data_IF_830392419538
#
_entry.id   IF_830392419538
#
_cell.length_a   1.000
_cell.length_b   1.000
_cell.length_c   1.000
_cell.angle_alpha   90.00
_cell.angle_beta   90.00
_cell.angle_gamma   90.00
#
_symmetry.space_group_name_H-M   'P 1'
#
loop_
_entity.id
_entity.type
_entity.pdbx_description
1 polymer ?
#
# COMPACT_ATOMS: atom_id res chain seq x y z
N UNK A 1 47.78 55.91 -8.69
CA UNK A 1 48.60 54.31 -9.57
C UNK A 1 48.34 53.42 -8.78
N UNK A 2 47.48 52.47 -8.83
CA UNK A 2 47.48 50.77 -8.57
C UNK A 2 46.72 50.58 -7.34
N UNK A 3 45.16 50.51 -7.40
CA UNK A 3 44.94 49.59 -7.19
C UNK A 3 45.11 48.64 -5.91
N UNK A 4 43.79 48.45 -4.93
CA UNK A 4 42.63 48.07 -5.60
C UNK A 4 42.59 46.24 -4.67
N UNK A 5 42.06 46.23 -3.71
CA UNK A 5 41.52 45.00 -3.36
C UNK A 5 40.38 44.98 -1.89
N UNK A 6 39.74 44.67 -2.10
CA UNK A 6 38.04 44.15 -1.39
C UNK A 6 38.78 43.54 -0.32
N UNK A 7 37.84 43.53 1.04
CA UNK A 7 37.73 42.16 1.87
C UNK A 7 37.10 41.29 1.42
N UNK A 8 37.71 40.10 2.16
CA UNK A 8 36.61 38.88 1.68
C UNK A 8 36.71 38.46 3.26
N UNK A 9 35.55 38.57 3.81
CA UNK A 9 34.83 37.90 5.25
C UNK A 9 34.58 36.14 4.74
N UNK A 10 35.84 35.52 5.49
CA UNK A 10 35.29 34.02 5.00
C UNK A 10 34.24 33.42 5.39
N UNK A 11 32.74 33.52 4.85
CA UNK A 11 31.35 32.97 5.19
C UNK A 11 31.54 31.30 4.84
N UNK A 12 31.03 30.72 6.21
CA UNK A 12 31.28 29.54 5.95
C UNK A 12 30.18 28.39 4.70
N UNK A 13 29.88 29.60 4.00
CA UNK A 13 29.48 28.55 2.39
C UNK A 13 30.69 28.73 1.38
N UNK A 14 32.01 29.18 1.20
CA UNK A 14 32.49 28.74 -0.08
C UNK A 14 33.10 27.66 0.11
N UNK A 15 34.03 26.76 1.40
CA UNK A 15 34.33 25.29 1.39
C UNK A 15 33.61 24.14 0.82
N UNK A 16 32.14 23.80 0.33
CA UNK A 16 31.91 22.83 -0.16
C UNK A 16 31.87 23.13 -1.58
N UNK A 17 32.20 23.45 -2.02
CA UNK A 17 32.34 23.76 -3.82
C UNK A 17 33.40 22.97 -4.72
N UNK A 18 34.12 22.52 -3.88
CA UNK A 18 35.53 22.17 -5.03
C UNK A 18 36.11 20.91 -4.68
N UNK A 19 35.37 20.02 -3.91
CA UNK A 19 35.72 17.97 -4.03
C UNK A 19 34.80 16.74 -5.03
N UNK A 20 34.20 17.28 -5.94
CA UNK A 20 33.39 16.76 -6.51
C UNK A 20 33.25 16.37 -7.94
N UNK A 21 34.22 17.44 -8.48
CA UNK A 21 34.22 17.57 -9.57
C UNK A 21 34.38 16.59 -11.10
N UNK A 22 34.85 15.46 -10.60
CA UNK A 22 35.36 14.62 -11.73
C UNK A 22 34.48 13.15 -11.99
N UNK A 23 33.61 12.86 -10.84
CA UNK A 23 32.30 11.64 -10.85
C UNK A 23 31.42 11.74 -11.42
N UNK A 24 31.11 13.15 -10.83
CA UNK A 24 29.44 13.16 -11.65
C UNK A 24 29.02 13.44 -12.75
N UNK A 25 29.68 13.16 -13.65
CA UNK A 25 28.94 13.99 -14.96
C UNK A 25 28.68 12.51 -15.81
N UNK A 26 29.11 11.59 -15.68
CA UNK A 26 28.79 10.16 -16.54
C UNK A 26 26.49 9.97 -15.83
N UNK A 27 26.56 10.08 -14.67
CA UNK A 27 25.10 9.72 -14.73
C UNK A 27 23.66 10.22 -14.93
N UNK A 28 23.86 11.24 -15.95
CA UNK A 28 23.06 12.45 -16.17
C UNK A 28 22.92 12.39 -17.67
N UNK A 29 23.51 11.41 -17.96
CA UNK A 29 23.03 11.23 -19.60
C UNK A 29 22.71 10.07 -20.30
N UNK A 30 21.68 9.51 -18.92
CA UNK A 30 21.07 8.38 -19.48
C UNK A 30 19.70 9.05 -19.46
N UNK A 31 19.01 9.14 -21.24
CA UNK A 31 18.09 10.04 -21.43
C UNK A 31 16.81 9.86 -21.00
N UNK A 32 16.39 10.48 -20.76
CA UNK A 32 14.57 10.66 -20.42
C UNK A 32 14.43 9.07 -20.89
N UNK A 33 13.85 8.71 -20.35
CA UNK A 33 13.34 7.09 -20.29
C UNK A 33 12.04 7.74 -20.38
N UNK A 34 11.52 7.99 -21.48
CA UNK A 34 10.02 7.83 -21.56
C UNK A 34 9.68 6.51 -20.80
N UNK A 35 8.89 6.54 -19.53
CA UNK A 35 8.42 5.79 -19.03
C UNK A 35 6.86 5.89 -19.45
N UNK A 36 6.95 5.18 -20.83
CA UNK A 36 5.53 4.63 -21.90
C UNK A 36 4.57 3.84 -20.88
N UNK A 37 4.01 4.15 -20.09
CA UNK A 37 2.86 3.16 -19.15
C UNK A 37 2.76 2.66 -20.30
N UNK A 38 3.43 1.20 -20.66
CA UNK A 38 2.85 -0.19 -21.26
C UNK A 38 2.52 -0.89 -20.70
N UNK A 39 1.07 -1.96 -21.10
CA UNK A 39 0.45 -2.70 -20.27
C UNK A 39 0.98 -3.42 -19.99
N UNK A 40 1.32 -4.65 -18.92
CA UNK A 40 2.79 -5.43 -18.72
C UNK A 40 2.04 -6.63 -18.69
N UNK A 41 2.57 -7.78 -20.06
CA UNK A 41 1.74 -9.12 -20.61
C UNK A 41 2.50 -9.95 -19.18
N UNK A 42 2.03 -10.58 -18.72
CA UNK A 42 2.74 -12.38 -18.76
C UNK A 42 3.87 -12.57 -18.80
N UNK A 43 4.58 -12.45 -20.09
CA UNK A 43 5.59 -12.65 -20.64
C UNK A 43 6.72 -11.59 -19.98
N UNK A 44 6.13 -10.35 -19.58
CA UNK A 44 7.71 -9.38 -19.66
C UNK A 44 8.09 -9.70 -18.09
N UNK A 45 9.23 -9.65 -18.03
CA UNK A 45 10.14 -10.07 -16.97
C UNK A 45 9.72 -8.91 -15.61
N UNK A 46 9.31 -7.90 -15.85
CA UNK A 46 8.70 -6.73 -15.09
C UNK A 46 7.58 -7.17 -14.72
N UNK A 47 6.56 -7.56 -14.87
CA UNK A 47 5.21 -8.54 -14.27
C UNK A 47 5.65 -9.46 -13.04
N UNK A 48 6.64 -9.89 -13.24
CA UNK A 48 7.13 -11.46 -12.43
C UNK A 48 5.76 -12.15 -12.11
N UNK A 49 5.07 -12.65 -13.28
CA UNK A 49 4.13 -13.49 -13.56
C UNK A 49 4.64 -14.83 -12.32
N UNK A 50 5.58 -15.62 -12.55
CA UNK A 50 5.59 -16.64 -11.63
C UNK A 50 5.83 -16.82 -10.19
N UNK A 51 6.10 -15.30 -10.05
CA UNK A 51 5.91 -14.91 -8.16
C UNK A 51 4.54 -14.77 -7.82
N UNK A 52 3.87 -13.86 -8.70
CA UNK A 52 2.69 -14.03 -8.94
C UNK A 52 1.60 -15.23 -8.27
N UNK A 53 2.10 -15.78 -8.98
CA UNK A 53 1.19 -17.38 -9.64
C UNK A 53 1.45 -18.35 -8.18
N UNK A 54 3.27 -18.38 -7.77
CA UNK A 54 3.50 -18.56 -6.65
C UNK A 54 2.77 -18.54 -5.06
N UNK A 55 2.26 -16.77 -4.90
CA UNK A 55 1.76 -16.22 -3.79
C UNK A 55 0.13 -16.76 -3.94
N UNK A 56 -0.56 -16.49 -5.35
CA UNK A 56 -2.02 -16.48 -5.44
C UNK A 56 -2.08 -18.11 -5.34
N UNK A 57 -1.30 -18.93 -6.08
CA UNK A 57 -1.80 -20.58 -6.26
C UNK A 57 -0.73 -21.23 -4.54
N UNK A 58 -0.45 -20.84 -3.76
CA UNK A 58 0.07 -21.70 -2.63
C UNK A 58 -0.88 -22.66 -1.82
N UNK A 59 -0.17 -23.88 -1.91
CA UNK A 59 -1.16 -24.64 -1.18
C UNK A 59 -1.26 -25.01 0.08
N UNK A 60 -2.70 -24.79 0.36
CA UNK A 60 -3.51 -24.57 2.14
C UNK A 60 -4.79 -25.14 2.03
N UNK A 61 -4.75 -25.37 3.10
CA UNK A 61 -5.85 -26.23 3.30
C UNK A 61 -7.54 -25.49 3.22
N UNK A 62 -7.47 -24.28 3.51
CA UNK A 62 -8.76 -23.18 3.07
C UNK A 62 -8.06 -22.49 2.20
N UNK A 63 -8.97 -22.19 1.23
CA UNK A 63 -9.01 -21.22 0.23
C UNK A 63 -10.26 -20.09 0.11
N UNK A 64 -9.93 -18.74 0.13
CA UNK A 64 -11.45 -18.33 -0.19
C UNK A 64 -11.42 -17.14 -0.80
N UNK A 65 -12.36 -17.27 -2.25
CA UNK A 65 -12.19 -15.95 -3.09
C UNK A 65 -13.16 -14.74 -3.02
N UNK A 66 -13.12 -13.68 -2.78
CA UNK A 66 -14.24 -12.46 -2.86
C UNK A 66 -13.84 -11.64 -3.58
N UNK A 67 -14.79 -11.52 -4.55
CA UNK A 67 -15.16 -10.65 -5.48
C UNK A 67 -15.88 -9.21 -5.10
N UNK A 68 -14.85 -8.13 -5.12
CA UNK A 68 -14.99 -6.94 -4.67
C UNK A 68 -15.02 -5.78 -5.76
N UNK A 69 -16.63 -5.45 -6.37
CA UNK A 69 -16.69 -4.54 -7.34
C UNK A 69 -17.08 -3.21 -6.90
N UNK A 70 -17.10 -2.95 -5.95
CA UNK A 70 -18.15 -1.31 -5.56
C UNK A 70 -17.39 -1.12 -4.39
N UNK A 71 -17.10 0.35 -4.11
CA UNK A 71 -16.30 0.74 -2.93
C UNK A 71 -17.71 0.73 -1.27
N UNK A 72 -18.63 0.68 -1.81
CA UNK A 72 -19.55 0.68 -1.26
C UNK A 72 -20.20 -0.40 -1.16
N UNK A 73 -19.23 -1.47 -0.18
CA UNK A 73 -19.76 -3.04 0.21
C UNK A 73 -19.61 -3.00 1.61
N UNK A 74 -21.07 -3.47 2.78
CA UNK A 74 -21.06 -2.96 3.62
C UNK A 74 -20.74 -4.35 4.40
N UNK A 75 -20.58 -5.43 3.65
CA UNK A 75 -20.60 -7.18 4.10
C UNK A 75 -19.07 -7.32 3.63
N UNK A 76 -18.48 -7.02 2.94
CA UNK A 76 -17.16 -7.71 2.61
C UNK A 76 -16.04 -7.72 3.55
N UNK A 77 -15.58 -7.31 4.58
CA UNK A 77 -15.03 -6.86 5.38
C UNK A 77 -15.04 -7.36 6.59
N UNK A 78 -16.52 -7.49 7.10
CA UNK A 78 -17.09 -8.23 7.53
C UNK A 78 -17.29 -9.97 7.41
N UNK A 79 -17.37 -9.83 6.22
CA UNK A 79 -17.40 -11.51 6.15
C UNK A 79 -15.77 -12.08 5.70
N UNK A 80 -15.30 -11.41 5.18
CA UNK A 80 -13.88 -11.64 5.58
C UNK A 80 -13.00 -11.69 6.48
N UNK A 81 -13.47 -11.04 7.72
CA UNK A 81 -13.32 -11.09 8.84
C UNK A 81 -13.63 -12.17 9.49
N UNK A 82 -14.88 -12.69 9.18
CA UNK A 82 -15.78 -13.67 10.16
C UNK A 82 -15.48 -14.99 9.55
N UNK A 83 -14.98 -14.95 8.37
CA UNK A 83 -14.02 -16.40 7.54
C UNK A 83 -12.96 -16.44 8.22
N UNK A 84 -11.91 -15.87 8.38
CA UNK A 84 -10.99 -15.73 8.72
C UNK A 84 -10.69 -16.61 10.52
N UNK A 85 -11.80 -15.82 11.01
CA UNK A 85 -11.91 -16.03 12.74
C UNK A 85 -12.44 -17.56 12.87
N UNK A 86 -13.42 -17.68 11.84
CA UNK A 86 -14.25 -19.18 11.82
C UNK A 86 -13.39 -20.33 11.55
N UNK A 87 -12.25 -20.55 10.65
CA UNK A 87 -11.54 -20.95 10.21
C UNK A 87 -10.62 -21.08 11.77
N UNK A 88 -9.71 -19.74 11.99
CA UNK A 88 -8.88 -19.96 12.89
C UNK A 88 -9.09 -20.76 14.24
N UNK A 89 -10.19 -20.39 14.70
CA UNK A 89 -10.81 -20.31 16.18
C UNK A 89 -11.78 -21.39 16.28
N UNK A 90 -12.72 -21.36 15.24
CA UNK A 90 -14.19 -22.74 15.43
C UNK A 90 -13.48 -23.94 14.93
N UNK A 91 -12.66 -24.02 13.65
CA UNK A 91 -12.27 -25.18 13.51
C UNK A 91 -10.38 -25.50 13.71
N UNK A 92 -9.61 -24.83 14.03
CA UNK A 92 -8.04 -24.90 14.68
C UNK A 92 -7.63 -25.54 13.30
N UNK A 93 -7.45 -24.23 12.39
CA UNK A 93 -7.15 -24.12 11.24
C UNK A 93 -5.67 -23.25 11.44
N UNK A 94 -4.39 -23.49 11.58
CA UNK A 94 -3.58 -22.98 11.60
C UNK A 94 -3.74 -21.43 10.45
N UNK A 95 -2.83 -20.46 10.79
CA UNK A 95 -3.21 -19.15 10.04
C UNK A 95 -2.47 -19.36 8.64
N UNK A 96 -1.23 -19.95 8.53
CA UNK A 96 -0.45 -20.06 7.52
C UNK A 96 -1.38 -21.12 6.58
N UNK A 97 -2.46 -21.68 7.30
CA UNK A 97 -2.94 -22.51 5.98
C UNK A 97 -4.67 -22.10 5.53
N UNK A 98 -4.41 -21.34 5.80
CA UNK A 98 -5.89 -20.05 5.52
C UNK A 98 -5.64 -19.51 4.50
N UNK A 99 -6.11 -19.33 3.14
CA UNK A 99 -5.90 -17.97 2.04
C UNK A 99 -6.92 -17.56 1.51
N UNK A 100 -7.01 -16.04 2.10
CA UNK A 100 -8.13 -15.04 1.44
C UNK A 100 -7.45 -14.41 0.41
N UNK A 101 -7.91 -14.30 -0.71
CA UNK A 101 -7.89 -13.48 -1.61
C UNK A 101 -9.49 -12.59 -1.81
N UNK A 102 -8.87 -11.40 -1.75
CA UNK A 102 -9.70 -10.48 -2.45
C UNK A 102 -10.07 -9.61 -3.76
N UNK A 103 -10.41 -10.14 -4.56
CA UNK A 103 -9.92 -8.97 -6.13
C UNK A 103 -11.07 -7.86 -6.12
N UNK A 104 -10.57 -6.76 -5.83
CA UNK A 104 -10.93 -5.56 -6.25
C UNK A 104 -10.88 -5.36 -7.28
N UNK A 105 -11.87 -4.87 -8.22
CA UNK A 105 -12.61 -4.38 -9.37
C UNK A 105 -13.33 -3.09 -9.81
N UNK A 106 -13.44 -2.36 -10.57
CA UNK A 106 -14.21 -1.08 -10.90
C UNK A 106 -13.98 -0.31 -10.13
N UNK A 107 -15.22 0.20 -9.28
CA UNK A 107 -14.61 1.54 -8.77
C UNK A 107 -13.72 1.28 -7.07
N UNK A 108 -14.24 -0.64 -6.63
CA UNK A 108 -13.40 -0.93 -5.70
C UNK A 108 -11.66 -0.83 -5.64
N UNK A 109 -11.11 -0.49 -6.60
CA UNK A 109 -9.82 -0.40 -7.17
C UNK A 109 -9.68 0.93 -6.32
N UNK A 110 -10.37 2.01 -6.29
CA UNK A 110 -9.68 2.98 -5.65
C UNK A 110 -9.52 3.01 -4.10
N UNK A 111 -10.27 1.99 -3.26
CA UNK A 111 -9.83 1.49 -2.26
C UNK A 111 -8.19 0.94 -1.66
N UNK A 112 -7.41 0.66 -3.07
CA UNK A 112 -5.58 -0.16 -3.14
C UNK A 112 -5.10 1.75 -3.46
N UNK A 113 -5.69 3.02 -3.36
CA UNK A 113 -4.79 3.85 -4.12
C UNK A 113 -4.65 4.35 -2.50
N UNK A 114 -3.34 5.08 -2.17
CA UNK A 114 -2.92 5.72 -1.29
C UNK A 114 -4.00 6.97 -0.71
N UNK A 115 -3.86 7.30 0.38
CA UNK A 115 -3.80 9.13 1.04
C UNK A 115 -3.84 10.09 -0.35
N UNK A 116 -2.97 9.76 -1.03
CA UNK A 116 -2.26 10.95 -1.91
C UNK A 116 -2.92 11.05 -3.60
N UNK A 117 -3.53 9.84 -4.00
CA UNK A 117 -3.89 9.73 -5.51
C UNK A 117 -5.05 9.80 -4.54
N UNK A 118 -6.04 9.86 -3.65
CA UNK A 118 -7.33 9.97 -2.82
C UNK A 118 -7.64 11.52 -2.75
N UNK A 119 -6.46 12.56 -2.19
CA UNK A 119 -6.49 14.00 -2.46
C UNK A 119 -6.15 14.50 -3.87
N UNK A 120 -5.23 14.28 -4.59
CA UNK A 120 -5.12 14.60 -5.59
C UNK A 120 -5.93 14.57 -6.53
N UNK A 121 -6.93 13.21 -7.18
CA UNK A 121 -7.70 13.52 -7.89
C UNK A 121 -9.29 13.03 -7.48
N UNK A 122 -9.35 13.68 -6.28
CA UNK A 122 -10.78 14.15 -5.34
C UNK A 122 -11.76 12.83 -5.25
N UNK A 123 -10.72 11.72 -4.63
CA UNK A 123 -11.71 10.37 -5.32
C UNK A 123 -13.09 10.09 -4.15
N UNK A 124 -12.87 10.59 -3.32
CA UNK A 124 -14.27 10.94 -2.54
C UNK A 124 -15.44 11.70 -3.03
N UNK A 125 -15.11 12.45 -3.89
CA UNK A 125 -16.25 13.47 -4.55
C UNK A 125 -17.09 12.25 -5.83
N UNK A 126 -15.65 12.05 -6.40
CA UNK A 126 -16.12 10.56 -7.78
C UNK A 126 -16.83 9.84 -7.51
N UNK A 127 -16.08 9.18 -6.39
CA UNK A 127 -16.94 7.99 -6.01
C UNK A 127 -18.49 8.18 -4.73
N UNK A 128 -18.79 9.40 -4.53
CA UNK A 128 -19.49 9.86 -3.72
C UNK A 128 -19.16 9.28 -2.32
N UNK A 129 -17.92 9.05 -1.86
CA UNK A 129 -17.34 8.59 -0.57
C UNK A 129 -17.11 9.94 0.47
N UNK A 130 -18.36 9.92 1.55
CA UNK A 130 -18.48 11.18 2.98
C UNK A 130 -17.08 10.53 3.76
N UNK A 131 -16.47 11.50 4.27
CA UNK A 131 -15.59 10.92 5.46
C UNK A 131 -16.20 11.42 6.75
N UNK A 132 -16.96 10.51 7.37
CA UNK A 132 -17.51 10.27 8.51
C UNK A 132 -17.09 11.69 9.70
N UNK A 133 -16.10 11.92 9.69
CA UNK A 133 -15.38 12.90 10.59
C UNK A 133 -15.59 14.52 10.70
N UNK A 134 -15.78 14.47 8.77
CA UNK A 134 -15.71 15.94 8.43
C UNK A 134 -17.14 16.52 7.60
N UNK A 135 -17.54 15.30 7.53
CA UNK A 135 -19.50 15.25 6.99
C UNK A 135 -18.77 16.04 5.28
N UNK A 136 -17.48 15.69 4.52
CA UNK A 136 -17.25 16.78 3.27
C UNK A 136 -16.27 15.68 2.85
N UNK A 137 -16.42 15.22 1.05
CA UNK A 137 -16.02 14.22 0.31
C UNK A 137 -14.46 13.88 0.72
N UNK A 138 -14.36 12.75 1.11
CA UNK A 138 -13.52 11.93 1.80
C UNK A 138 -12.27 12.54 0.85
N UNK A 139 -11.24 13.31 1.24
CA UNK A 139 -10.03 13.10 0.83
C UNK A 139 -8.86 12.72 1.11
N UNK A 140 -9.00 10.87 2.00
CA UNK A 140 -8.08 9.77 2.19
C UNK A 140 -8.66 8.33 2.22
N UNK A 141 -8.26 7.75 1.89
CA UNK A 141 -8.54 6.84 1.61
C UNK A 141 -9.32 5.70 3.01
N UNK A 142 -10.40 5.99 3.61
CA UNK A 142 -11.35 5.59 4.96
C UNK A 142 -10.81 3.99 4.96
N UNK A 143 -10.43 2.79 4.06
CA UNK A 143 -10.97 1.61 3.92
C UNK A 143 -8.86 1.29 4.50
N UNK A 144 -7.82 1.72 4.19
CA UNK A 144 -6.83 1.54 4.33
C UNK A 144 -5.90 1.11 5.56
N UNK A 145 -6.19 2.52 6.63
CA UNK A 145 -5.36 2.05 7.62
C UNK A 145 -6.02 1.65 8.92
N UNK A 146 -5.07 0.63 9.35
CA UNK A 146 -5.19 -0.10 10.79
C UNK A 146 -5.78 1.01 11.95
N UNK A 147 -6.35 0.75 12.92
CA UNK A 147 -6.45 1.80 14.02
C UNK A 147 -5.29 1.33 15.23
N UNK A 148 -4.72 -0.17 14.86
CA UNK A 148 -4.21 -0.55 15.36
C UNK A 148 -2.34 -0.48 15.16
N UNK A 149 -1.38 -0.29 15.66
CA UNK A 149 0.11 -0.12 15.37
C UNK A 149 0.40 -2.04 15.12
N UNK A 150 1.75 -1.79 13.77
CA UNK A 150 1.74 -3.09 13.84
C UNK A 150 3.01 -3.49 14.91
N UNK A 151 3.67 -2.98 15.39
CA UNK A 151 4.19 -3.44 16.75
C UNK A 151 3.42 -3.79 17.45
N UNK A 152 2.66 -3.55 18.03
CA UNK A 152 1.41 -3.91 18.64
C UNK A 152 0.91 -5.72 18.96
N UNK A 153 1.41 -5.62 17.77
CA UNK A 153 0.21 -7.04 17.39
C UNK A 153 1.42 -8.03 16.25
N UNK A 154 2.90 -7.88 16.82
CA UNK A 154 3.63 -8.41 15.73
C UNK A 154 4.63 -9.18 17.51
N UNK A 155 4.39 -10.85 17.40
CA UNK A 155 3.63 -11.36 17.14
C UNK A 155 2.45 -11.05 17.06
N UNK A 156 0.99 -12.22 16.57
CA UNK A 156 0.02 -11.95 16.67
C UNK A 156 -0.25 -12.16 18.14
N UNK A 157 -1.27 -11.67 18.65
CA UNK A 157 -2.05 -11.44 20.14
C UNK A 157 -3.02 -13.26 19.97
N UNK A 158 -2.36 -13.70 20.89
CA UNK A 158 -2.80 -15.13 21.68
C UNK A 158 -4.29 -15.19 21.74
N UNK A 159 -4.66 -14.18 22.63
CA UNK A 159 -6.51 -13.64 22.68
C UNK A 159 -7.15 -13.26 21.63
N UNK A 160 -7.74 -14.19 21.29
CA UNK A 160 -8.96 -14.47 20.42
C UNK A 160 -9.94 -13.06 20.34
N UNK A 161 -10.03 -12.79 21.66
CA UNK A 161 -10.77 -11.30 22.09
C UNK A 161 -10.54 -10.30 21.46
N UNK A 162 -8.94 -10.08 21.35
CA UNK A 162 -8.35 -9.19 21.10
C UNK A 162 -8.78 -8.22 19.75
N UNK A 163 -8.86 -7.19 19.81
CA UNK A 163 -9.16 -6.05 18.57
C UNK A 163 -8.75 -5.97 16.89
N UNK A 164 -7.41 -7.27 17.39
CA UNK A 164 -6.71 -7.81 16.00
C UNK A 164 -7.21 -8.37 15.27
N UNK A 165 -8.16 -9.42 15.95
CA UNK A 165 -9.37 -10.19 14.91
C UNK A 165 -10.40 -9.69 14.99
N UNK A 166 -11.18 -8.44 15.09
CA UNK A 166 -12.02 -7.63 14.60
C UNK A 166 -11.60 -6.31 13.32
N UNK A 167 -10.45 -6.40 13.59
CA UNK A 167 -9.75 -5.03 12.51
C UNK A 167 -10.10 -5.24 11.01
N UNK A 168 -11.12 -4.84 10.57
CA UNK A 168 -11.73 -5.09 8.83
C UNK A 168 -11.20 -3.94 8.42
N UNK A 169 -10.08 -3.10 8.35
CA UNK A 169 -9.05 -2.45 8.01
C UNK A 169 -8.38 -3.01 6.81
N UNK A 170 -8.18 -2.67 5.41
CA UNK A 170 -7.51 -3.47 4.36
C UNK A 170 -5.91 -4.03 5.44
N UNK A 171 -5.24 -2.72 5.90
CA UNK A 171 -4.03 -3.14 6.61
C UNK A 171 -4.33 -4.28 7.56
N UNK A 172 -5.51 -4.04 8.61
CA UNK A 172 -5.52 -4.97 9.27
C UNK A 172 -5.91 -6.18 8.99
N UNK A 173 -6.41 -6.80 7.86
CA UNK A 173 -6.85 -7.80 7.13
C UNK A 173 -5.10 -8.38 6.36
N UNK A 174 -4.88 -7.28 6.20
CA UNK A 174 -3.17 -8.18 5.38
C UNK A 174 -2.52 -8.28 6.16
N UNK A 175 -2.08 -8.32 7.36
CA UNK A 175 -1.76 -8.54 8.84
C UNK A 175 -1.96 -9.97 9.15
N UNK A 176 -3.47 -10.25 8.40
CA UNK A 176 -3.73 -11.24 8.73
C UNK A 176 -3.73 -12.24 7.73
N UNK A 177 -2.92 -11.93 6.99
CA UNK A 177 -2.51 -12.34 5.66
C UNK A 177 -3.65 -12.64 4.64
N UNK A 178 -4.36 -11.61 4.31
CA UNK A 178 -5.40 -11.40 3.26
C UNK A 178 -4.35 -10.76 2.41
N UNK A 179 -4.74 -11.04 0.58
CA UNK A 179 -4.34 -10.77 -0.38
C UNK A 179 -5.58 -9.61 -1.14
N UNK A 180 -5.06 -8.67 -1.05
CA UNK A 180 -5.92 -7.76 -2.30
C UNK A 180 -5.45 -7.66 -3.70
N UNK A 181 -5.80 -8.18 -4.30
CA UNK A 181 -5.57 -8.06 -5.51
C UNK A 181 -6.30 -6.64 -6.46
N UNK A 182 -5.85 -6.21 -7.78
CA UNK A 182 -6.43 -4.79 -8.30
C UNK A 182 -6.01 -5.70 -10.08
#
# INVERSE_FOLDING_TARGET
MMEGAERTDVTRRSLIRSAWAAVGLAAFAGGSRDVEAHDLRPTDPAYRFDRYEAVVNRRVKIRQLYAWPNLKNPILFGNVSNGLNGFQFSYDVPPDQIQVVVQAYFTANGAMYDDHLWEKYRLGEAFSVTDPATEKPATRNLWARSKIAAQDVTPPPTDRSHPYYSDTSIEGLQRRGVLFLI
#
